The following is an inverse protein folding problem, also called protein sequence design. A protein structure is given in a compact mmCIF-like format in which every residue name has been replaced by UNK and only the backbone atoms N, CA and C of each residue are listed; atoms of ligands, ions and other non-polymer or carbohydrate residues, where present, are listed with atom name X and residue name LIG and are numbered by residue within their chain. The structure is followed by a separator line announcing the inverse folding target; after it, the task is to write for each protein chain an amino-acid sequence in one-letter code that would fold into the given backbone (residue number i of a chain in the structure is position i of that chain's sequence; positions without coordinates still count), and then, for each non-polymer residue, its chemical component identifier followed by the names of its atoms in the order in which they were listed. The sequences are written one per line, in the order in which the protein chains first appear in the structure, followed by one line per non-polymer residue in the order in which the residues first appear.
data_IF_392480809519
#
_entry.id   IF_392480809519
#
_cell.length_a   1.000
_cell.length_b   1.000
_cell.length_c   1.000
_cell.angle_alpha   90.00
_cell.angle_beta   90.00
_cell.angle_gamma   90.00
#
_symmetry.space_group_name_H-M   'P 1'
#
loop_
_entity.id
_entity.type
_entity.pdbx_description
1 polymer ?
#
# COMPACT_ATOMS: atom_id res chain seq x y z
N UNK A 1 22.42 -3.51 8.33
CA UNK A 1 22.59 -2.98 6.55
C UNK A 1 21.24 -1.67 6.60
N UNK A 2 21.20 -0.70 7.44
CA UNK A 2 20.27 0.34 6.95
C UNK A 2 20.59 1.33 6.21
N UNK A 3 20.75 0.50 5.06
CA UNK A 3 20.24 1.57 3.98
C UNK A 3 18.85 2.44 3.64
N UNK A 4 18.94 3.40 4.14
CA UNK A 4 17.48 3.83 4.65
C UNK A 4 16.70 3.81 2.68
N UNK A 5 16.06 2.93 2.41
CA UNK A 5 15.24 2.81 0.70
C UNK A 5 14.94 3.62 0.13
N UNK A 6 14.72 4.79 1.07
CA UNK A 6 14.58 6.44 0.42
C UNK A 6 15.31 7.28 0.41
N UNK A 7 17.14 6.57 0.58
CA UNK A 7 18.18 7.50 0.59
C UNK A 7 18.27 8.43 -1.32
N UNK A 8 18.45 9.42 -1.20
CA UNK A 8 18.65 10.22 -2.17
C UNK A 8 20.35 9.32 -3.01
N UNK A 9 19.85 8.94 -4.64
CA UNK A 9 20.73 8.18 -5.39
C UNK A 9 22.52 8.97 -5.48
N UNK A 10 22.39 10.40 -5.08
CA UNK A 10 23.14 10.73 -5.26
C UNK A 10 24.30 10.88 -4.24
N UNK A 11 25.50 10.61 -4.60
CA UNK A 11 26.30 10.60 -4.18
C UNK A 11 26.79 11.55 -3.16
N UNK A 12 26.95 11.60 -1.41
CA UNK A 12 26.90 12.31 -0.89
C UNK A 12 28.87 12.70 -1.11
N UNK A 13 29.66 12.30 -1.54
CA UNK A 13 30.84 12.90 -2.16
C UNK A 13 30.61 13.40 -4.00
N UNK A 14 31.63 14.16 -3.97
CA UNK A 14 31.72 15.32 -5.15
C UNK A 14 31.99 14.28 -6.06
N UNK A 15 31.35 14.31 -7.10
CA UNK A 15 31.06 13.72 -8.39
C UNK A 15 33.03 13.33 -8.85
N UNK A 16 33.34 12.24 -9.49
CA UNK A 16 35.09 12.51 -10.40
C UNK A 16 35.23 13.62 -11.04
N UNK A 17 34.05 13.39 -11.93
CA UNK A 17 33.77 14.24 -13.31
C UNK A 17 34.18 15.88 -12.39
N UNK A 18 33.00 16.22 -11.41
CA UNK A 18 32.98 17.46 -10.65
C UNK A 18 34.43 17.73 -10.20
N UNK A 19 35.40 16.95 -9.41
CA UNK A 19 36.24 17.47 -8.70
C UNK A 19 37.36 17.65 -9.61
N UNK A 20 37.33 16.87 -10.81
CA UNK A 20 38.15 16.96 -12.04
C UNK A 20 38.30 18.20 -12.86
N UNK A 21 37.18 18.57 -13.07
CA UNK A 21 36.88 20.23 -13.56
C UNK A 21 37.08 20.77 -12.51
N UNK A 22 37.39 21.16 -11.25
CA UNK A 22 38.27 22.22 -10.75
C UNK A 22 39.61 22.09 -10.62
N UNK A 23 40.54 21.00 -11.53
CA UNK A 23 41.55 21.11 -11.38
C UNK A 23 42.11 21.65 -12.82
N UNK A 24 41.17 21.67 -13.81
CA UNK A 24 41.88 22.12 -15.17
C UNK A 24 41.68 23.61 -15.23
N UNK A 25 42.42 24.04 -16.25
CA UNK A 25 42.69 25.52 -16.48
C UNK A 25 41.42 25.94 -16.32
N UNK A 26 40.97 27.38 -16.57
CA UNK A 26 39.63 27.87 -17.22
C UNK A 26 39.18 27.89 -18.60
N UNK A 27 39.98 27.98 -19.15
CA UNK A 27 40.00 27.93 -20.69
C UNK A 27 39.45 26.45 -20.88
N UNK A 28 40.22 25.32 -20.41
CA UNK A 28 39.45 24.04 -20.56
C UNK A 28 37.94 24.15 -20.01
N UNK A 29 37.71 24.13 -18.93
CA UNK A 29 36.47 23.92 -18.21
C UNK A 29 35.41 24.53 -19.43
N UNK A 30 35.79 26.32 -20.16
CA UNK A 30 34.56 26.99 -20.71
C UNK A 30 34.45 25.97 -22.30
N UNK A 31 35.50 24.93 -22.67
CA UNK A 31 35.10 23.75 -23.75
C UNK A 31 34.51 22.74 -23.14
N UNK A 32 34.41 22.54 -22.13
CA UNK A 32 33.93 21.43 -21.65
C UNK A 32 31.81 21.78 -21.43
N UNK A 33 32.33 23.34 -20.72
CA UNK A 33 30.91 23.67 -20.83
C UNK A 33 30.32 24.02 -21.96
N UNK A 34 30.86 24.53 -23.01
CA UNK A 34 30.38 24.17 -24.45
C UNK A 34 29.39 22.97 -25.34
N UNK A 35 30.10 22.39 -24.83
CA UNK A 35 28.77 21.18 -24.98
C UNK A 35 28.45 19.99 -24.03
N UNK A 36 27.94 20.84 -22.90
CA UNK A 36 27.44 20.17 -22.32
C UNK A 36 25.64 21.04 -22.42
N UNK A 37 25.08 20.59 -22.12
CA UNK A 37 23.22 21.24 -21.97
C UNK A 37 22.79 22.05 -20.88
N UNK A 38 21.73 22.64 -20.67
CA UNK A 38 21.78 23.31 -19.17
C UNK A 38 21.41 22.21 -17.95
N UNK A 39 21.27 21.31 -18.38
CA UNK A 39 20.65 20.59 -17.10
C UNK A 39 21.86 20.01 -16.49
N UNK A 40 22.90 19.85 -17.04
CA UNK A 40 24.28 19.49 -16.77
C UNK A 40 24.76 20.84 -16.33
N UNK A 41 25.02 21.89 -16.68
CA UNK A 41 25.37 23.15 -16.08
C UNK A 41 24.60 23.33 -14.55
N UNK A 42 23.52 23.03 -14.45
CA UNK A 42 22.37 23.11 -13.59
C UNK A 42 23.06 22.06 -11.91
N UNK A 43 23.74 20.61 -12.84
CA UNK A 43 23.85 19.68 -11.61
C UNK A 43 25.43 20.40 -11.37
N UNK A 44 26.25 20.53 -12.17
CA UNK A 44 27.60 21.07 -11.40
C UNK A 44 27.64 22.60 -10.97
N UNK A 45 26.61 23.12 -11.11
CA UNK A 45 26.19 24.56 -10.13
C UNK A 45 26.03 23.81 -8.61
N UNK A 46 24.80 22.64 -8.79
CA UNK A 46 24.50 22.49 -7.35
C UNK A 46 25.17 21.90 -6.25
N UNK A 47 26.65 21.84 -6.73
CA UNK A 47 27.68 21.19 -6.01
C UNK A 47 27.86 22.62 -5.27
N UNK A 48 27.82 23.90 -5.69
CA UNK A 48 28.15 25.37 -5.02
C UNK A 48 29.96 25.78 -4.75
N UNK A 49 30.60 25.36 -5.87
CA UNK A 49 31.65 25.26 -6.01
C UNK A 49 32.24 27.06 -6.74
N UNK A 50 32.89 28.05 -6.08
CA UNK A 50 33.05 28.98 -6.32
C UNK A 50 33.98 29.32 -7.24
N UNK A 51 34.94 28.18 -7.76
CA UNK A 51 35.52 27.64 -9.14
C UNK A 51 34.69 28.00 -10.50
N UNK A 52 33.73 26.82 -10.38
CA UNK A 52 33.03 26.53 -11.09
C UNK A 52 31.95 27.44 -11.08
N UNK A 53 31.43 28.33 -10.61
CA UNK A 53 30.69 29.44 -10.65
C UNK A 53 30.99 30.66 -11.30
N UNK A 54 32.32 30.89 -10.93
CA UNK A 54 33.49 31.84 -11.90
C UNK A 54 33.61 31.72 -13.23
N UNK A 55 33.92 30.18 -13.65
CA UNK A 55 33.96 29.60 -14.68
C UNK A 55 32.62 29.88 -15.65
N UNK A 56 31.18 29.99 -15.19
CA UNK A 56 29.75 29.71 -15.53
C UNK A 56 29.52 30.92 -15.97
N UNK A 57 29.53 31.80 -14.92
CA UNK A 57 29.69 33.98 -15.25
C UNK A 57 30.69 34.38 -16.10
N UNK A 58 31.62 33.36 -16.71
CA UNK A 58 32.37 34.20 -17.07
C UNK A 58 32.83 33.56 -18.50
N UNK A 59 31.62 32.67 -18.65
CA UNK A 59 31.55 31.89 -19.87
C UNK A 59 30.76 32.74 -21.15
N UNK A 60 31.07 32.44 -22.35
CA UNK A 60 30.37 33.81 -23.07
C UNK A 60 29.00 33.32 -23.83
N UNK A 61 28.66 32.17 -23.70
CA UNK A 61 26.71 31.76 -23.49
C UNK A 61 26.58 31.43 -22.43
N UNK A 62 26.84 31.28 -21.02
CA UNK A 62 26.10 30.54 -19.95
C UNK A 62 26.41 32.14 -18.98
N UNK A 63 27.19 33.20 -19.05
CA UNK A 63 27.32 34.51 -18.30
C UNK A 63 26.18 35.36 -18.76
N UNK A 64 25.88 35.27 -19.84
CA UNK A 64 24.31 35.78 -20.31
C UNK A 64 22.94 35.09 -19.87
N UNK A 65 23.38 34.21 -19.55
CA UNK A 65 21.95 33.38 -19.02
C UNK A 65 22.26 33.64 -16.93
N UNK A 66 23.40 33.63 -16.46
CA UNK A 66 24.00 33.72 -15.09
C UNK A 66 24.42 35.15 -15.27
N UNK A 67 23.83 36.34 -14.90
CA UNK A 67 24.50 37.65 -15.03
C UNK A 67 24.59 38.02 -13.50
N UNK A 68 24.69 37.00 -12.20
CA UNK A 68 25.28 37.61 -11.08
C UNK A 68 25.35 35.51 -10.45
N UNK A 69 26.26 35.69 -9.51
CA UNK A 69 25.97 34.98 -8.13
C UNK A 69 25.08 34.59 -7.21
N UNK A 70 24.20 35.37 -7.13
CA UNK A 70 22.73 35.51 -6.63
C UNK A 70 21.87 33.98 -7.81
N UNK A 71 21.82 34.67 -8.93
CA UNK A 71 21.08 33.49 -10.01
C UNK A 71 21.52 32.41 -9.98
N UNK A 72 23.19 32.45 -9.90
CA UNK A 72 23.58 30.48 -9.98
C UNK A 72 22.71 29.98 -8.19
N UNK A 73 22.88 31.02 -7.68
CA UNK A 73 22.49 30.19 -6.09
C UNK A 73 20.73 30.32 -6.10
N UNK A 74 20.32 31.07 -6.82
CA UNK A 74 18.33 30.47 -7.46
C UNK A 74 18.20 29.85 -7.59
N UNK A 75 18.62 29.40 -8.90
CA UNK A 75 18.56 28.16 -9.97
C UNK A 75 19.04 26.99 -9.35
N UNK A 76 20.22 26.98 -8.71
CA UNK A 76 20.84 26.34 -8.23
C UNK A 76 19.94 25.32 -6.75
N UNK A 77 18.76 26.03 -5.92
CA UNK A 77 18.07 25.96 -4.92
C UNK A 77 17.06 25.35 -5.78
N UNK A 78 16.20 25.97 -7.17
CA UNK A 78 15.22 25.16 -7.35
C UNK A 78 15.88 24.01 -8.16
N UNK A 79 17.12 23.92 -8.90
CA UNK A 79 17.13 22.60 -9.77
C UNK A 79 17.57 21.09 -7.99
N UNK A 80 18.01 21.45 -7.37
CA UNK A 80 17.69 20.78 -5.97
C UNK A 80 16.57 20.48 -5.81
N UNK A 81 15.57 20.66 -5.44
CA UNK A 81 14.32 20.05 -5.29
C UNK A 81 13.55 19.78 -6.58
N UNK A 82 13.50 19.99 -8.14
CA UNK A 82 13.40 19.63 -9.19
C UNK A 82 14.29 18.38 -9.36
N UNK A 83 15.38 18.03 -9.23
CA UNK A 83 16.27 16.99 -9.36
C UNK A 83 15.57 16.09 -8.62
N UNK A 84 15.47 16.61 -7.47
CA UNK A 84 14.84 15.40 -6.39
C UNK A 84 13.37 14.82 -6.55
N UNK A 85 12.77 15.86 -7.37
CA UNK A 85 11.43 14.81 -7.84
C UNK A 85 11.15 14.29 -9.36
N UNK A 86 12.61 14.60 -9.91
CA UNK A 86 12.73 13.78 -11.18
C UNK A 86 12.90 12.42 -10.67
N UNK A 87 14.00 12.02 -9.48
CA UNK A 87 14.41 10.84 -9.17
C UNK A 87 12.96 9.98 -8.90
N UNK A 88 12.36 10.59 -7.76
CA UNK A 88 11.39 9.85 -6.80
C UNK A 88 10.17 9.85 -7.53
N UNK A 89 9.90 10.78 -8.55
CA UNK A 89 8.75 10.26 -9.52
C UNK A 89 9.35 9.71 -11.11
N UNK A 90 10.81 9.18 -10.75
CA UNK A 90 11.48 8.39 -12.21
C UNK A 90 10.94 9.53 -13.21
N UNK A 91 10.64 10.59 -13.65
CA UNK A 91 10.75 11.97 -14.48
C UNK A 91 12.23 11.55 -15.42
N UNK A 92 12.28 11.59 -16.59
CA UNK A 92 13.34 12.40 -17.03
C UNK A 92 14.04 14.00 -16.57
N UNK A 93 15.11 13.99 -16.29
CA UNK A 93 15.93 15.55 -15.79
C UNK A 93 15.30 16.15 -16.53
N UNK A 94 15.65 15.88 -18.02
CA UNK A 94 15.40 16.81 -19.00
C UNK A 94 14.61 15.99 -20.29
N UNK A 95 13.27 16.71 -20.83
CA UNK A 95 12.80 16.39 -22.02
C UNK A 95 13.61 16.71 -22.93
N UNK A 96 13.50 15.79 -24.25
CA UNK A 96 14.53 16.28 -25.48
C UNK A 96 13.92 17.91 -26.00
N UNK A 97 12.69 17.76 -26.05
CA UNK A 97 12.35 19.10 -26.18
C UNK A 97 12.35 20.49 -25.35
N UNK A 98 12.77 20.39 -23.86
CA UNK A 98 13.03 20.85 -22.93
C UNK A 98 13.60 22.21 -23.38
N UNK A 99 13.59 23.12 -22.15
CA UNK A 99 14.86 24.40 -22.29
C UNK A 99 15.83 23.92 -21.65
N UNK A 100 15.55 22.73 -20.91
CA UNK A 100 16.77 22.13 -20.35
C UNK A 100 17.80 21.02 -20.58
N UNK A 101 17.06 20.77 -21.95
CA UNK A 101 18.03 19.79 -22.81
C UNK A 101 18.79 20.59 -23.98
N UNK A 102 18.58 21.83 -23.82
CA UNK A 102 19.30 23.01 -25.27
C UNK A 102 20.56 23.05 -24.83
N UNK A 103 21.20 22.75 -25.74
CA UNK A 103 22.56 22.86 -25.85
C UNK A 103 23.04 24.75 -25.74
N UNK A 104 24.70 25.24 -25.64
CA UNK A 104 24.30 26.90 -25.48
C UNK A 104 24.57 27.22 -26.96
N UNK A 105 24.43 26.50 -28.14
CA UNK A 105 24.16 27.13 -29.43
C UNK A 105 22.72 27.44 -29.66
N UNK A 106 21.90 26.45 -28.77
CA UNK A 106 20.32 26.62 -29.22
C UNK A 106 19.60 27.68 -27.93
N UNK A 107 20.90 27.82 -26.91
CA UNK A 107 20.23 28.91 -26.41
C UNK A 107 20.36 30.31 -27.03
N UNK A 108 21.78 30.39 -27.79
CA UNK A 108 22.15 31.43 -27.81
C UNK A 108 21.06 31.88 -29.36
N UNK A 109 20.53 31.10 -30.61
CA UNK A 109 19.06 30.95 -31.16
C UNK A 109 18.55 31.17 -30.94
N UNK A 110 17.76 31.02 -29.78
CA UNK A 110 16.29 31.08 -29.03
C UNK A 110 16.03 32.18 -27.91
N UNK A 111 16.63 32.83 -27.57
CA UNK A 111 17.29 33.87 -26.45
C UNK A 111 16.66 33.02 -25.21
N UNK A 112 16.97 32.23 -24.64
CA UNK A 112 16.64 31.92 -23.54
C UNK A 112 16.63 32.53 -22.29
N UNK A 113 16.18 33.31 -21.56
CA UNK A 113 16.01 33.87 -20.56
C UNK A 113 16.36 33.36 -18.97
N UNK A 114 17.41 34.02 -17.66
CA UNK A 114 16.74 33.16 -16.74
C UNK A 114 15.67 33.20 -16.18
N UNK A 115 14.38 34.08 -16.46
CA UNK A 115 13.41 33.82 -16.07
C UNK A 115 12.74 32.66 -16.35
N UNK A 116 12.62 32.82 -17.67
CA UNK A 116 12.15 31.73 -18.19
C UNK A 116 12.55 30.21 -17.58
N UNK A 117 13.84 30.19 -17.53
CA UNK A 117 14.22 28.85 -16.86
C UNK A 117 14.13 28.87 -15.50
N UNK A 118 14.13 29.39 -14.84
CA UNK A 118 13.55 29.68 -13.59
C UNK A 118 12.02 29.38 -13.42
N UNK A 119 11.13 29.60 -14.35
CA UNK A 119 9.72 29.80 -14.29
C UNK A 119 9.24 28.31 -14.83
N UNK A 120 9.97 27.31 -16.03
CA UNK A 120 10.09 26.23 -16.12
C UNK A 120 10.17 25.24 -14.94
N UNK A 121 11.17 25.55 -14.34
CA UNK A 121 11.45 25.04 -13.03
C UNK A 121 10.56 24.84 -11.91
N UNK A 122 9.75 25.57 -11.99
CA UNK A 122 8.96 26.21 -10.87
C UNK A 122 7.54 25.33 -11.42
N UNK A 123 7.19 25.26 -12.56
CA UNK A 123 5.97 24.91 -13.25
C UNK A 123 6.49 23.32 -12.71
N UNK A 124 7.20 22.82 -13.40
CA UNK A 124 8.12 20.99 -13.12
C UNK A 124 7.34 20.46 -11.28
N UNK A 125 7.80 21.74 -10.66
CA UNK A 125 7.92 21.47 -9.17
C UNK A 125 6.54 21.50 -8.54
N UNK A 126 6.10 22.97 -9.05
CA UNK A 126 4.00 22.08 -8.95
C UNK A 126 3.51 21.28 -9.35
N UNK A 127 3.88 20.73 -10.93
CA UNK A 127 3.55 19.69 -11.20
C UNK A 127 3.78 18.22 -10.32
N UNK A 128 5.32 18.50 -9.51
CA UNK A 128 5.54 17.63 -8.51
C UNK A 128 5.01 17.27 -7.54
N UNK A 129 4.15 18.17 -6.70
CA UNK A 129 4.09 18.77 -5.68
C UNK A 129 2.70 18.35 -5.95
N UNK A 130 1.86 18.50 -6.86
CA UNK A 130 0.72 17.92 -7.01
C UNK A 130 0.45 16.13 -6.66
N UNK A 131 -0.68 16.03 -6.45
CA UNK A 131 -1.21 14.77 -5.83
C UNK A 131 -2.76 15.03 -6.21
N UNK A 132 -3.08 13.96 -6.72
CA UNK A 132 -5.00 14.00 -7.07
C UNK A 132 -5.46 13.50 -5.57
N UNK A 133 -6.76 13.87 -5.19
CA UNK A 133 -7.49 13.79 -4.36
C UNK A 133 -7.72 12.67 -3.51
N UNK A 134 -7.85 11.22 -4.18
CA UNK A 134 -7.94 10.45 -2.92
C UNK A 134 -6.15 9.66 -3.12
N UNK A 135 -5.41 10.22 -3.27
CA UNK A 135 -4.13 9.77 -2.89
C UNK A 135 -3.85 10.40 -2.01
N UNK A 136 -4.24 12.45 -1.62
CA UNK A 136 -3.42 12.84 -0.81
C UNK A 136 -4.27 12.52 0.57
N UNK A 137 -5.84 12.53 0.19
CA UNK A 137 -6.47 11.78 1.62
C UNK A 137 -5.88 10.72 2.22
N UNK A 138 -5.36 10.15 1.60
CA UNK A 138 -4.67 8.40 2.46
C UNK A 138 -3.20 9.42 2.68
N UNK A 139 -2.39 9.55 2.04
CA UNK A 139 -1.43 10.34 2.61
C UNK A 139 -1.24 11.16 4.13
N UNK A 140 -2.25 12.13 4.32
CA UNK A 140 -2.89 13.07 5.03
C UNK A 140 -2.48 11.95 6.54
N UNK A 141 -3.38 10.91 6.02
CA UNK A 141 -3.83 9.69 7.19
C UNK A 141 -2.29 9.33 7.93
N UNK A 142 -1.33 8.79 7.36
CA UNK A 142 0.34 8.21 7.60
C UNK A 142 0.89 9.47 7.42
N UNK A 143 0.79 11.09 7.00
CA UNK A 143 2.41 11.89 7.29
C UNK A 143 1.82 13.00 8.35
N UNK A 144 1.09 12.75 9.69
CA UNK A 144 1.31 13.53 10.45
C UNK A 144 2.31 14.29 11.25
N UNK A 145 2.35 15.26 11.80
CA UNK A 145 1.22 16.63 11.18
C UNK A 145 1.75 16.92 9.89
N UNK A 146 0.76 17.04 9.23
CA UNK A 146 0.50 17.63 7.84
C UNK A 146 0.79 19.56 8.25
N UNK A 147 1.80 20.18 7.07
CA UNK A 147 2.11 21.27 7.37
C UNK A 147 0.99 22.06 6.68
N UNK A 148 1.23 23.29 7.20
CA UNK A 148 -0.04 24.29 6.48
C UNK A 148 0.09 24.77 4.96
N UNK A 149 -0.43 24.36 4.51
CA UNK A 149 -0.39 23.99 3.27
C UNK A 149 -0.93 26.19 2.30
N UNK A 150 -1.16 26.53 3.20
CA UNK A 150 -2.10 28.28 3.16
C UNK A 150 -1.36 29.22 2.41
N UNK A 151 -0.58 28.51 1.86
CA UNK A 151 0.26 30.06 1.59
C UNK A 151 0.95 29.12 -0.58
N UNK A 152 0.80 27.53 -0.40
CA UNK A 152 0.60 27.11 -1.74
C UNK A 152 -0.41 27.71 -3.00
N UNK A 153 -1.17 28.66 -2.71
CA UNK A 153 -2.18 28.76 -3.58
C UNK A 153 -1.02 29.48 -4.90
N UNK A 154 -0.99 29.03 -5.75
CA UNK A 154 -0.38 28.08 -6.97
C UNK A 154 -0.61 29.75 -7.93
N UNK A 155 -0.43 30.43 -7.64
CA UNK A 155 -0.06 32.00 -8.50
C UNK A 155 0.74 31.72 -9.63
N UNK A 156 -0.22 31.81 -10.26
CA UNK A 156 -0.07 31.40 -11.80
C UNK A 156 0.90 32.71 -12.20
N UNK A 157 1.04 34.15 -11.58
CA UNK A 157 1.31 35.23 -11.73
C UNK A 157 2.53 35.50 -10.85
N UNK A 158 3.96 34.36 -11.00
CA UNK A 158 4.89 35.38 -11.06
C UNK A 158 5.92 35.89 -9.77
N UNK A 159 5.44 35.50 -8.32
CA UNK A 159 5.91 36.12 -7.03
C UNK A 159 6.98 34.88 -7.22
N UNK A 160 7.85 35.37 -5.80
CA UNK A 160 9.23 34.72 -5.20
C UNK A 160 8.71 33.26 -4.84
N UNK A 161 8.58 32.47 -5.16
CA UNK A 161 8.30 31.34 -4.64
C UNK A 161 9.39 30.40 -3.60
N UNK A 162 9.36 31.21 -2.62
CA UNK A 162 10.07 30.65 -1.17
C UNK A 162 9.99 29.06 -1.44
N UNK A 163 11.48 28.74 -1.42
CA UNK A 163 11.66 27.37 -2.12
C UNK A 163 11.41 26.57 -0.68
N UNK A 164 11.03 27.12 0.65
CA UNK A 164 10.71 26.52 2.11
C UNK A 164 9.72 25.87 2.39
N UNK A 165 8.95 26.15 1.83
CA UNK A 165 7.27 26.06 1.69
C UNK A 165 7.19 24.68 0.81
N UNK A 166 7.59 24.72 -0.42
CA UNK A 166 8.10 23.42 -1.51
C UNK A 166 8.84 22.48 -0.83
N UNK A 167 9.71 22.82 -0.13
CA UNK A 167 10.39 21.73 0.40
C UNK A 167 10.06 20.73 1.99
N UNK A 168 9.71 21.77 2.62
CA UNK A 168 8.80 20.96 3.83
C UNK A 168 7.89 20.30 3.22
N UNK A 169 6.72 20.97 2.44
CA UNK A 169 5.39 20.09 1.79
C UNK A 169 5.87 18.46 1.16
N UNK A 170 7.13 18.83 0.27
CA UNK A 170 8.08 17.29 -0.18
C UNK A 170 8.52 16.99 0.23
N UNK A 171 9.01 16.98 1.52
CA UNK A 171 9.47 15.97 2.93
C UNK A 171 8.49 15.27 3.32
N UNK A 172 7.04 16.20 3.56
CA UNK A 172 5.98 15.30 4.41
C UNK A 172 5.21 14.24 3.48
N UNK A 173 5.60 14.93 1.75
CA UNK A 173 4.74 13.89 0.85
C UNK A 173 5.50 12.59 0.91
N UNK A 174 6.82 12.69 1.19
CA UNK A 174 7.90 11.23 1.06
C UNK A 174 7.71 10.90 2.33
N UNK A 175 7.71 11.51 3.48
CA UNK A 175 7.68 11.21 4.80
C UNK A 175 6.40 9.77 4.89
N UNK A 176 5.04 10.36 4.38
CA UNK A 176 3.92 10.03 4.60
C UNK A 176 3.44 8.87 3.33
N UNK A 177 3.99 8.91 2.52
CA UNK A 177 4.28 7.56 1.62
C UNK A 177 5.61 6.64 2.57
N UNK A 178 6.15 6.56 3.30
CA UNK A 178 7.44 6.10 3.24
C UNK A 178 6.55 5.10 4.56
N UNK A 179 5.73 5.68 5.36
CA UNK A 179 5.13 5.11 6.72
C UNK A 179 3.68 4.29 5.81
N UNK A 180 3.04 4.99 4.69
CA UNK A 180 2.26 4.17 4.24
C UNK A 180 2.55 2.72 3.98
N UNK A 181 3.50 2.99 3.32
CA UNK A 181 4.11 1.83 2.52
C UNK A 181 5.09 0.76 3.69
N UNK A 182 5.35 1.20 4.46
CA UNK A 182 5.84 0.20 5.77
C UNK A 182 4.78 0.00 6.46
N UNK A 183 3.87 0.65 6.59
CA UNK A 183 2.30 -0.08 7.33
C UNK A 183 2.00 -1.21 6.60
N UNK A 184 1.79 -0.97 5.00
CA UNK A 184 1.25 -1.92 4.24
C UNK A 184 2.36 -3.53 4.18
N UNK A 185 3.24 -2.78 4.18
CA UNK A 185 4.49 -3.74 3.77
C UNK A 185 4.35 -5.21 5.16
N UNK A 186 4.22 -4.18 6.36
CA UNK A 186 4.43 -4.92 7.68
C UNK A 186 3.17 -5.93 7.70
N UNK A 187 1.76 -5.44 7.46
CA UNK A 187 0.68 -6.47 6.81
C UNK A 187 0.88 -7.78 5.71
N UNK A 188 1.71 -7.12 5.03
CA UNK A 188 1.69 -8.41 4.00
C UNK A 188 2.74 -9.15 4.79
N UNK A 189 4.02 -8.46 5.24
CA UNK A 189 5.08 -9.53 6.15
C UNK A 189 4.01 -10.35 7.30
N UNK A 190 3.14 -9.81 7.97
CA UNK A 190 2.79 -10.69 8.62
C UNK A 190 1.39 -11.85 8.35
N UNK A 191 1.05 -11.46 7.50
CA UNK A 191 0.75 -12.53 6.00
C UNK A 191 1.36 -13.69 6.08
N UNK A 192 2.88 -13.39 5.40
CA UNK A 192 3.62 -14.68 4.93
C UNK A 192 3.92 -15.11 6.12
N UNK A 193 3.63 -14.76 7.58
CA UNK A 193 4.30 -15.56 8.54
C UNK A 193 3.06 -16.30 9.02
N UNK A 194 1.78 -15.64 9.43
CA UNK A 194 0.87 -16.56 9.15
C UNK A 194 1.03 -17.88 8.43
N UNK A 195 0.88 -17.74 7.17
CA UNK A 195 1.32 -18.60 6.01
C UNK A 195 2.26 -19.37 6.08
N UNK A 196 3.27 -19.42 6.49
CA UNK A 196 4.30 -20.02 7.30
C UNK A 196 3.97 -21.05 8.20
N UNK A 197 3.26 -20.42 9.31
CA UNK A 197 2.92 -20.99 10.39
C UNK A 197 1.49 -21.63 10.61
N UNK A 198 0.71 -21.70 9.61
CA UNK A 198 -0.41 -22.09 9.99
C UNK A 198 -1.02 -22.11 8.41
N UNK A 199 -0.05 -23.24 7.48
CA UNK A 199 -0.72 -23.39 5.82
C UNK A 199 -1.38 -24.63 5.29
N UNK A 200 -2.27 -25.09 6.61
CA UNK A 200 -3.15 -25.85 6.67
C UNK A 200 -4.35 -25.31 7.07
N UNK A 201 -4.42 -24.29 7.69
CA UNK A 201 -5.54 -23.16 7.98
C UNK A 201 -5.86 -22.41 7.00
N UNK A 202 -5.04 -21.59 6.48
CA UNK A 202 -5.02 -20.64 5.47
C UNK A 202 -5.03 -21.20 3.96
N UNK A 203 -5.49 -20.18 3.51
CA UNK A 203 -5.21 -20.03 1.51
C UNK A 203 -5.01 -18.49 1.24
N UNK A 204 -4.88 -18.49 -0.27
CA UNK A 204 -5.30 -16.98 -0.80
C UNK A 204 -6.78 -16.78 -1.06
N UNK A 205 -7.14 -15.68 -1.49
CA UNK A 205 -9.04 -15.73 -1.15
C UNK A 205 -9.31 -16.09 -2.61
N UNK A 206 -8.58 -16.28 -3.87
CA UNK A 206 -8.87 -16.83 -5.16
C UNK A 206 -8.47 -17.76 -5.24
N UNK A 207 -8.31 -18.72 -3.95
CA UNK A 207 -7.97 -20.17 -4.29
C UNK A 207 -9.14 -20.96 -4.26
N UNK A 208 -9.63 -21.89 -5.34
CA UNK A 208 -10.86 -22.88 -5.32
C UNK A 208 -10.28 -24.11 -4.36
N UNK A 209 -9.14 -24.25 -3.95
CA UNK A 209 -8.67 -25.57 -2.93
C UNK A 209 -9.48 -25.20 -1.93
N UNK A 210 -10.01 -26.27 -1.01
CA UNK A 210 -9.93 -26.54 0.38
C UNK A 210 -9.61 -27.42 0.87
N UNK A 211 -8.69 -28.61 0.16
CA UNK A 211 -8.73 -29.72 0.45
C UNK A 211 -7.01 -29.87 0.97
N UNK A 212 -5.98 -30.92 1.38
CA UNK A 212 -5.17 -31.39 1.75
C UNK A 212 -3.92 -30.15 1.84
N UNK A 213 -2.60 -30.22 2.53
CA UNK A 213 -1.79 -29.26 2.63
C UNK A 213 -1.13 -29.36 1.38
N UNK A 214 -1.12 -27.94 0.90
CA UNK A 214 -0.39 -27.61 -0.67
C UNK A 214 1.20 -28.20 -0.62
N UNK A 215 1.75 -28.87 -1.14
CA UNK A 215 3.14 -29.09 -1.66
C UNK A 215 4.08 -27.84 -1.10
N UNK A 216 3.33 -26.59 -1.83
CA UNK A 216 3.79 -25.43 -2.14
C UNK A 216 3.68 -23.90 -1.34
N UNK A 217 3.47 -24.62 -0.27
CA UNK A 217 3.56 -23.15 0.59
C UNK A 217 4.69 -22.26 1.05
N UNK A 218 5.96 -23.09 0.57
CA UNK A 218 7.11 -22.34 0.71
C UNK A 218 6.99 -21.10 -0.78
N UNK A 219 6.57 -21.29 -1.76
CA UNK A 219 6.48 -20.20 -2.99
C UNK A 219 5.80 -19.25 -2.38
N UNK A 220 4.75 -19.26 -1.85
CA UNK A 220 3.67 -18.44 -1.08
C UNK A 220 4.17 -17.84 -0.34
N UNK A 221 4.99 -17.66 0.68
CA UNK A 221 5.36 -17.06 1.61
C UNK A 221 6.16 -16.12 0.85
N UNK A 222 7.27 -17.09 0.17
CA UNK A 222 8.80 -16.06 -0.79
C UNK A 222 8.26 -15.21 -1.43
N UNK A 223 6.85 -15.92 -2.12
CA UNK A 223 6.15 -14.62 -2.67
C UNK A 223 5.74 -13.32 -2.26
N UNK A 224 4.89 -13.49 -0.98
CA UNK A 224 4.98 -12.27 -0.03
C UNK A 224 5.50 -11.56 0.53
N UNK A 225 6.64 -12.32 0.48
CA UNK A 225 8.24 -11.46 1.44
C UNK A 225 8.34 -10.52 -0.08
N UNK A 226 8.20 -11.00 -1.11
CA UNK A 226 8.81 -10.11 -2.64
C UNK A 226 7.41 -9.07 -2.20
N UNK A 227 6.53 -9.26 -2.24
CA UNK A 227 5.79 -8.70 -2.63
C UNK A 227 5.81 -7.18 -1.15
N UNK A 228 6.11 -7.69 -0.04
CA UNK A 228 6.28 -6.63 0.71
C UNK A 228 7.33 -6.13 1.16
N UNK A 229 8.57 -6.81 -0.04
CA UNK A 229 10.00 -5.78 -0.17
C UNK A 229 9.51 -4.64 -1.33
N UNK A 230 8.53 -4.70 -2.59
CA UNK A 230 8.23 -4.20 -3.46
C UNK A 230 7.69 -2.72 -2.94
N UNK A 231 6.56 -3.47 -2.02
CA UNK A 231 5.68 -2.19 -2.09
C UNK A 231 6.62 -1.32 -0.66
N UNK A 232 7.10 -1.84 -0.17
CA UNK A 232 8.06 -1.29 0.86
C UNK A 232 8.96 -0.03 0.04
N UNK A 233 9.23 -0.15 -1.72
CA UNK A 233 10.20 0.53 -2.22
C UNK A 233 9.39 1.02 -3.67
N UNK A 234 7.75 1.24 -3.35
CA UNK A 234 6.76 1.83 -4.12
C UNK A 234 6.95 3.49 -3.99
N UNK A 235 7.29 4.09 -5.25
CA UNK A 235 7.83 5.71 -4.99
C UNK A 235 6.83 6.55 -6.17
N UNK A 236 5.38 5.24 -6.48
CA UNK A 236 4.59 5.94 -7.41
C UNK A 236 3.61 6.05 -6.32
N UNK A 237 3.21 8.46 -6.50
CA UNK A 237 2.35 9.12 -5.94
C UNK A 237 0.88 8.67 -6.58
N UNK A 238 0.57 8.52 -7.93
CA UNK A 238 -0.29 8.60 -8.30
C UNK A 238 -0.57 6.89 -8.62
N UNK A 239 -1.51 6.17 -8.39
CA UNK A 239 -2.29 5.00 -8.52
C UNK A 239 -3.50 5.27 -9.27
N UNK A 240 -3.13 5.52 -11.07
CA UNK A 240 -4.10 5.46 -11.35
C UNK A 240 -5.20 3.81 -11.50
N UNK A 241 -6.76 3.70 -11.21
CA UNK A 241 -6.97 2.41 -11.58
C UNK A 241 -6.97 2.09 -12.83
N UNK A 242 -5.86 1.73 -13.54
CA UNK A 242 -5.55 0.69 -14.86
C UNK A 242 -6.20 -0.34 -14.20
N UNK A 243 -7.71 -0.63 -14.98
CA UNK A 243 -8.86 -1.75 -15.02
C UNK A 243 -7.99 -2.77 -15.27
N UNK A 244 -6.95 -3.03 -15.93
CA UNK A 244 -6.08 -4.19 -16.63
C UNK A 244 -5.07 -4.47 -15.87
N UNK A 245 -4.43 -3.99 -15.32
CA UNK A 245 -3.21 -4.57 -14.27
C UNK A 245 -3.67 -5.49 -12.71
N UNK A 246 -4.04 -6.97 -14.02
CA UNK A 246 -4.69 -7.97 -13.33
C UNK A 246 -3.94 -8.99 -12.95
N UNK A 247 -2.62 -8.50 -12.17
CA UNK A 247 -1.90 -9.84 -11.41
C UNK A 247 -1.62 -10.27 -10.50
N UNK A 248 -2.04 -9.46 -9.24
CA UNK A 248 -2.43 -9.54 -7.78
C UNK A 248 -4.34 -9.55 -7.51
N UNK A 249 -4.87 -9.94 -7.97
CA UNK A 249 -6.19 -9.78 -7.15
C UNK A 249 -6.32 -10.36 -5.80
N UNK A 250 -5.43 -10.32 -4.90
CA UNK A 250 -6.11 -10.14 -3.54
C UNK A 250 -7.93 -9.72 -3.25
N UNK A 251 -8.78 -10.27 -3.05
CA UNK A 251 -10.38 -10.08 -3.07
C UNK A 251 -10.14 -8.75 -2.38
N UNK A 252 -11.59 -7.75 -3.47
CA UNK A 252 -11.46 -6.68 -3.45
C UNK A 252 -11.07 -5.88 -2.07
N UNK A 253 -12.32 -6.59 -0.99
CA UNK A 253 -12.07 -6.45 0.65
C UNK A 253 -11.35 -7.11 1.48
N UNK A 254 -10.75 -8.30 1.17
CA UNK A 254 -9.74 -9.46 1.85
C UNK A 254 -8.80 -9.11 2.04
N UNK A 255 -8.05 -9.32 3.36
CA UNK A 255 -6.47 -9.69 3.31
C UNK A 255 -6.15 -10.57 2.16
N UNK A 256 -4.85 -10.46 2.27
CA UNK A 256 -3.89 -11.72 1.52
C UNK A 256 -4.36 -13.23 1.61
N UNK A 257 -4.93 -13.46 2.89
CA UNK A 257 -5.46 -14.56 3.25
C UNK A 257 -6.98 -14.62 3.48
N UNK A 258 -6.94 -15.95 3.41
CA UNK A 258 -8.60 -16.52 4.08
C UNK A 258 -8.09 -17.88 4.71
N UNK A 259 -9.10 -18.31 5.63
CA UNK A 259 -9.15 -19.94 6.60
C UNK A 259 -9.79 -20.15 5.55
N UNK A 260 -9.78 -21.35 5.41
CA UNK A 260 -10.31 -22.59 4.33
C UNK A 260 -11.91 -22.76 5.03
N UNK A 261 -12.85 -23.28 4.17
CA UNK A 261 -14.31 -23.00 4.55
C UNK A 261 -14.73 -24.19 5.45
N UNK A 262 -13.55 -25.20 5.37
CA UNK A 262 -13.86 -26.46 5.91
C UNK A 262 -13.43 -25.89 8.21
N UNK A 263 -12.76 -25.01 8.38
CA UNK A 263 -12.55 -24.53 9.27
C UNK A 263 -13.61 -23.60 9.83
N UNK A 264 -14.00 -22.65 9.05
CA UNK A 264 -15.32 -21.98 9.56
C UNK A 264 -17.04 -23.11 9.69
N UNK A 265 -16.65 -24.44 9.17
CA UNK A 265 -17.53 -25.31 9.55
C UNK A 265 -17.47 -25.95 11.00
N UNK A 266 -16.00 -26.00 11.17
CA UNK A 266 -15.31 -26.84 12.59
C UNK A 266 -15.77 -25.59 13.50
N UNK A 267 -15.82 -25.01 13.16
CA UNK A 267 -16.13 -23.72 14.48
C UNK A 267 -17.67 -23.64 14.88
N UNK A 268 -18.06 -23.72 14.04
CA UNK A 268 -19.56 -23.67 13.59
C UNK A 268 -20.47 -24.67 14.49
N UNK A 269 -19.87 -26.12 14.09
CA UNK A 269 -20.25 -27.08 14.57
C UNK A 269 -19.82 -27.14 16.16
N UNK A 270 -18.44 -26.81 16.64
CA UNK A 270 -17.71 -27.00 17.96
C UNK A 270 -18.53 -26.08 18.85
N UNK A 271 -19.57 -24.50 17.96
CA UNK A 271 -20.18 -23.91 18.97
C UNK A 271 -21.38 -24.11 19.20
N UNK A 272 -22.06 -24.95 18.19
CA UNK A 272 -23.35 -25.70 18.07
C UNK A 272 -23.45 -26.78 19.36
N UNK A 273 -21.82 -27.41 19.84
CA UNK A 273 -22.02 -28.67 20.77
C UNK A 273 -21.43 -27.73 21.82
N UNK A 274 -21.15 -26.69 21.83
CA UNK A 274 -20.12 -26.47 23.44
C UNK A 274 -20.21 -24.43 23.24
N UNK A 275 -21.47 -24.26 23.54
CA UNK A 275 -21.97 -22.82 23.55
C UNK A 275 -20.69 -21.66 23.78
N UNK A 276 -20.44 -20.85 24.26
CA UNK A 276 -19.87 -19.91 24.82
C UNK A 276 -20.92 -19.43 25.50
N UNK A 277 -20.79 -19.70 27.02
CA UNK A 277 -21.57 -18.96 28.37
C UNK A 277 -21.35 -17.68 27.92
N UNK A 278 -21.81 -16.10 27.22
CA UNK A 278 -21.70 -15.45 27.06
C UNK A 278 -22.90 -14.25 27.74
N UNK A 279 -22.61 -13.84 28.37
CA UNK A 279 -23.38 -12.54 29.48
C UNK A 279 -23.09 -11.20 28.63
N UNK A 280 -22.92 -11.36 27.42
CA UNK A 280 -22.34 -10.43 26.49
C UNK A 280 -23.67 -9.82 25.71
N UNK A 281 -24.71 -8.54 26.40
CA UNK A 281 -25.55 -8.28 25.49
C UNK A 281 -25.23 -7.95 24.08
N UNK A 282 -26.07 -8.46 22.86
CA UNK A 282 -26.15 -7.91 21.73
C UNK A 282 -25.28 -9.32 20.86
N UNK A 283 -24.88 -10.33 21.14
CA UNK A 283 -24.09 -11.57 20.91
C UNK A 283 -25.22 -11.94 20.20
N UNK A 284 -26.36 -12.91 21.58
CA UNK A 284 -27.61 -13.64 21.06
C UNK A 284 -28.58 -13.09 20.20
N UNK A 285 -28.40 -11.67 19.75
CA UNK A 285 -29.15 -11.26 18.38
C UNK A 285 -28.13 -11.38 17.09
N UNK A 286 -26.86 -11.24 17.55
CA UNK A 286 -25.74 -11.32 16.27
C UNK A 286 -25.71 -13.04 15.75
N UNK A 287 -25.50 -13.97 17.17
CA UNK A 287 -25.52 -15.57 16.47
C UNK A 287 -27.37 -16.01 16.23
N UNK A 288 -28.47 -15.44 16.63
CA UNK A 288 -29.76 -15.62 16.15
C UNK A 288 -29.91 -15.36 14.59
N UNK A 289 -29.67 -14.11 14.29
CA UNK A 289 -29.54 -13.66 12.89
C UNK A 289 -28.89 -14.76 11.44
N UNK A 290 -27.75 -15.32 12.66
CA UNK A 290 -27.06 -16.16 11.79
C UNK A 290 -27.37 -17.89 11.39
N UNK A 291 -28.54 -17.88 12.47
CA UNK A 291 -29.53 -19.07 12.67
C UNK A 291 -30.92 -18.65 11.32
N UNK A 292 -31.32 -17.63 11.31
CA UNK A 292 -32.55 -17.19 10.61
C UNK A 292 -32.54 -16.79 9.56
N UNK A 293 -32.26 -17.80 8.35
CA UNK A 293 -32.45 -17.34 7.11
C UNK A 293 -32.54 -19.08 6.26
N UNK A 294 -32.37 -20.25 6.95
CA UNK A 294 -32.77 -21.24 6.45
C UNK A 294 -34.55 -20.84 5.79
N UNK A 295 -34.79 -20.60 5.01
CA UNK A 295 -36.24 -20.39 4.48
C UNK A 295 -37.08 -21.67 4.97
N UNK A 296 -37.57 -21.71 6.11
CA UNK A 296 -38.59 -22.59 6.59
C UNK A 296 -39.03 -24.35 5.60
N UNK A 297 -39.00 -24.85 6.52
CA UNK A 297 -40.63 -26.16 6.38
C UNK A 297 -40.50 -26.60 7.99
N UNK A 298 -41.17 -26.50 8.70
CA UNK A 298 -42.03 -26.74 9.43
C UNK A 298 -42.65 -28.54 9.28
N UNK A 299 -41.88 -29.54 9.10
CA UNK A 299 -42.22 -30.95 8.86
C UNK A 299 -42.14 -31.84 9.80
N UNK A 300 -43.33 -32.30 10.79
CA UNK A 300 -43.46 -33.06 11.70
C UNK A 300 -43.24 -34.27 10.76
N UNK A 301 -42.12 -35.08 11.27
CA UNK A 301 -41.77 -36.20 11.38
C UNK A 301 -40.96 -36.92 12.46
N UNK A 302 -42.14 -37.63 12.98
CA UNK A 302 -42.11 -38.89 14.16
C UNK A 302 -41.08 -39.97 13.89
N UNK A 303 -40.09 -40.25 14.37
CA UNK A 303 -39.86 -42.03 14.36
C UNK A 303 -37.89 -42.02 13.71
N UNK A 304 -37.09 -41.85 14.29
CA UNK A 304 -36.36 -42.70 14.05
C UNK A 304 -34.79 -42.63 15.48
N UNK A 305 -34.90 -44.05 16.06
CA UNK A 305 -34.58 -44.39 16.91
C UNK A 305 -33.00 -43.83 17.89
N UNK A 306 -32.85 -43.67 18.78
CA UNK A 306 -31.86 -43.11 19.08
C UNK A 306 -31.10 -44.11 19.26
N UNK A 307 -30.01 -44.45 19.00
CA UNK A 307 -27.99 -45.06 19.31
C UNK A 307 -27.80 -43.74 20.50
N UNK A 308 -27.93 -44.45 21.38
CA UNK A 308 -27.58 -43.95 22.59
C UNK A 308 -25.73 -44.06 22.53
N UNK A 309 -25.89 -42.15 22.22
CA UNK A 309 -24.26 -41.49 22.83
C UNK A 309 -24.33 -40.99 24.13
N UNK A 310 -23.70 -41.42 24.90
CA UNK A 310 -23.40 -40.65 26.23
C UNK A 310 -23.75 -39.33 26.53
N UNK A 311 -24.59 -39.05 26.59
CA UNK A 311 -24.99 -37.26 27.38
C UNK A 311 -23.75 -36.69 27.87
N UNK A 312 -22.53 -36.82 27.91
CA UNK A 312 -21.41 -35.74 28.82
C UNK A 312 -23.13 -34.57 29.18
N UNK A 313 -22.72 -34.49 29.89
CA UNK A 313 -23.54 -32.98 31.01
C UNK A 313 -23.31 -31.89 29.78
N UNK A 314 -23.24 -30.88 29.22
CA UNK A 314 -22.46 -29.76 28.60
C UNK A 314 -22.63 -28.54 29.00
N UNK A 315 -22.73 -28.50 30.62
CA UNK A 315 -22.84 -27.50 31.30
C UNK A 315 -21.27 -26.89 32.14
N UNK A 316 -20.77 -28.03 31.75
CA UNK A 316 -19.27 -28.34 32.61
C UNK A 316 -17.84 -28.05 31.35
N UNK A 317 -18.31 -28.12 30.38
CA UNK A 317 -17.55 -27.14 29.06
C UNK A 317 -16.99 -26.28 29.55
N UNK A 318 -15.94 -25.56 29.96
CA UNK A 318 -14.78 -24.33 29.50
C UNK A 318 -14.26 -24.07 28.80
N UNK A 319 -14.12 -23.40 28.04
CA UNK A 319 -13.15 -22.55 26.99
C UNK A 319 -11.54 -22.23 27.79
N UNK A 320 -10.30 -22.43 27.42
CA UNK A 320 -9.78 -21.54 28.52
C UNK A 320 -9.41 -20.05 27.93
N UNK A 321 -9.34 -19.56 29.37
CA UNK A 321 -9.64 -17.41 29.21
C UNK A 321 -8.91 -17.33 27.86
N UNK A 322 -7.81 -17.67 27.06
CA UNK A 322 -7.04 -16.77 25.85
C UNK A 322 -8.03 -17.04 24.91
N UNK A 323 -8.69 -18.47 24.94
CA UNK A 323 -8.95 -18.75 23.33
C UNK A 323 -10.64 -18.60 23.70
N UNK A 324 -11.58 -17.91 24.99
CA UNK A 324 -12.41 -17.49 25.04
C UNK A 324 -12.46 -16.27 24.37
N UNK A 325 -11.39 -15.71 25.10
CA UNK A 325 -10.95 -13.77 24.29
C UNK A 325 -10.92 -14.01 22.98
N UNK A 326 -10.01 -14.80 22.93
CA UNK A 326 -10.03 -14.90 20.64
C UNK A 326 -11.01 -15.22 20.49
N UNK A 327 -12.39 -16.22 20.70
CA UNK A 327 -13.66 -16.39 20.42
C UNK A 327 -14.72 -15.69 20.37
N UNK A 328 -14.26 -14.68 21.76
CA UNK A 328 -14.96 -13.33 21.49
C UNK A 328 -14.86 -12.00 20.21
N UNK A 329 -13.37 -12.43 19.73
CA UNK A 329 -13.14 -11.36 18.74
C UNK A 329 -13.59 -11.97 17.50
N UNK A 330 -13.46 -13.29 17.69
CA UNK A 330 -14.08 -14.11 16.42
C UNK A 330 -15.29 -13.54 16.43
N UNK A 331 -15.88 -13.97 17.17
CA UNK A 331 -17.87 -14.24 16.60
C UNK A 331 -17.88 -12.24 16.46
N UNK A 332 -17.64 -11.36 17.51
CA UNK A 332 -17.82 -9.79 17.10
C UNK A 332 -17.53 -9.59 15.58
N UNK A 333 -16.12 -10.13 14.88
CA UNK A 333 -15.69 -10.09 13.43
C UNK A 333 -16.40 -10.61 12.39
N UNK A 334 -17.36 -11.79 12.59
CA UNK A 334 -17.94 -13.02 11.81
C UNK A 334 -18.90 -12.27 10.65
N UNK A 335 -19.37 -11.56 10.99
CA UNK A 335 -20.58 -11.15 10.28
C UNK A 335 -19.81 -9.93 9.13
N UNK A 336 -19.24 -9.22 9.57
CA UNK A 336 -18.52 -8.03 8.47
C UNK A 336 -17.08 -7.98 8.15
N UNK A 337 -16.55 -7.44 7.08
CA UNK A 337 -15.75 -7.21 6.88
C UNK A 337 -15.04 -5.86 7.25
N UNK A 338 -14.25 -6.09 7.91
CA UNK A 338 -13.50 -4.50 8.67
C UNK A 338 -12.82 -3.66 7.40
N UNK A 339 -13.71 -2.62 7.23
CA UNK A 339 -13.49 -1.89 6.00
C UNK A 339 -13.03 -0.33 6.63
N UNK A 340 -12.17 0.93 5.95
CA UNK A 340 -12.20 1.71 6.11
C UNK A 340 -12.73 2.70 4.84
N UNK A 341 -13.83 3.83 4.83
CA UNK A 341 -14.37 3.69 5.48
C UNK A 341 -15.65 2.17 5.98
N UNK A 342 -15.94 2.52 6.60
CA UNK A 342 -16.75 0.94 7.38
C UNK A 342 -17.69 1.27 6.60
N UNK A 343 -17.80 -0.35 5.76
CA UNK A 343 -18.59 -0.82 4.52
C UNK A 343 -19.31 -2.04 5.72
N UNK A 344 -20.82 -2.40 5.14
CA UNK A 344 -21.62 -3.50 5.77
C UNK A 344 -21.10 -4.80 4.22
N UNK A 345 -19.88 -5.16 4.59
CA UNK A 345 -19.55 -6.72 3.46
C UNK A 345 -19.70 -7.81 4.40
N UNK A 346 -20.70 -8.82 3.87
CA UNK A 346 -20.58 -9.83 4.53
C UNK A 346 -19.41 -10.98 4.51
N UNK A 347 -18.78 -11.10 6.05
CA UNK A 347 -17.72 -11.99 5.54
C UNK A 347 -18.01 -13.22 5.62
N UNK A 348 -19.32 -14.08 5.46
CA UNK A 348 -19.62 -15.19 5.52
C UNK A 348 -20.91 -15.27 4.27
N UNK A 349 -20.68 -16.15 3.20
CA UNK A 349 -21.85 -16.05 2.07
C UNK A 349 -22.19 -17.22 2.14
N UNK A 350 -23.72 -16.99 1.94
CA UNK A 350 -24.97 -18.48 1.84
C UNK A 350 -25.11 -19.10 0.43
N UNK A 351 -24.40 -19.86 0.29
CA UNK A 351 -24.92 -20.21 -1.20
C UNK A 351 -26.29 -20.20 -1.74
N UNK A 352 -27.13 -19.51 -2.78
CA UNK A 352 -28.60 -19.35 -2.73
C UNK A 352 -29.05 -20.79 -2.96
N UNK A 353 -30.32 -21.79 -2.92
CA UNK A 353 -30.62 -22.62 -3.01
C UNK A 353 -30.95 -22.58 -4.65
N UNK A 354 -30.01 -23.53 -5.08
CA UNK A 354 -29.99 -23.59 -6.78
C UNK A 354 -30.57 -25.26 -6.57
N UNK A 355 -31.50 -25.63 -7.46
CA UNK A 355 -31.93 -27.15 -7.80
C UNK A 355 -31.81 -28.02 -7.00
N UNK A 356 -32.21 -28.79 -6.07
CA UNK A 356 -32.30 -30.03 -5.09
C UNK A 356 -30.85 -31.39 -5.45
N UNK A 357 -29.90 -31.21 -5.91
CA UNK A 357 -29.03 -32.18 -6.40
C UNK A 357 -27.87 -32.04 -5.96
N UNK A 358 -27.09 -30.57 -5.20
CA UNK A 358 -26.01 -30.85 -4.61
C UNK A 358 -25.69 -30.57 -3.09
N UNK A 359 -24.81 -31.76 -2.65
CA UNK A 359 -24.60 -32.10 -1.32
C UNK A 359 -24.28 -30.57 -0.30
N UNK A 360 -25.16 -30.71 0.37
CA UNK A 360 -24.81 -29.25 1.98
C UNK A 360 -24.73 -27.88 0.94
N UNK A 361 -26.10 -26.86 1.64
CA UNK A 361 -25.63 -26.02 1.29
C UNK A 361 -24.56 -25.53 2.63
N UNK A 362 -23.32 -25.30 2.52
CA UNK A 362 -22.45 -25.02 3.47
C UNK A 362 -22.16 -23.55 3.55
N UNK A 363 -21.83 -23.25 4.97
CA UNK A 363 -21.31 -21.29 5.04
C UNK A 363 -20.31 -21.04 4.28
N UNK A 364 -19.47 -20.23 3.64
CA UNK A 364 -18.44 -20.18 2.95
C UNK A 364 -17.99 -18.78 3.04
N UNK A 365 -16.39 -18.13 3.06
CA UNK A 365 -16.26 -17.11 3.52
C UNK A 365 -16.65 -16.21 1.98
N UNK A 366 -16.82 -15.23 2.18
CA UNK A 366 -17.12 -14.35 1.08
C UNK A 366 -15.86 -13.96 0.72
N UNK A 367 -15.77 -13.84 -0.97
CA UNK A 367 -13.90 -13.44 -1.91
C UNK A 367 -14.99 -12.70 -2.80
N UNK A 368 -15.24 -11.39 -2.77
CA UNK A 368 -14.94 -10.72 -4.44
C UNK A 368 -14.29 -10.83 -5.22
N UNK A 369 -14.87 -11.73 -6.11
CA UNK A 369 -14.21 -12.40 -7.75
C UNK A 369 -13.88 -11.35 -8.49
N UNK A 370 -14.31 -9.88 -8.66
CA UNK A 370 -14.48 -8.46 -9.45
C UNK A 370 -15.06 -9.10 -10.13
N UNK A 371 -15.80 -9.87 -11.14
CA UNK A 371 -16.36 -10.23 -12.27
C UNK A 371 -18.05 -9.38 -12.53
N UNK A 372 -18.52 -9.17 -11.12
CA UNK A 372 -19.63 -8.12 -11.26
C UNK A 372 -19.56 -7.04 -10.44
N UNK A 373 -19.89 -5.61 -10.97
CA UNK A 373 -20.12 -4.61 -10.19
C UNK A 373 -21.34 -4.77 -9.48
N UNK A 374 -21.54 -5.03 -7.86
CA UNK A 374 -21.81 -5.26 -7.64
C UNK A 374 -22.66 -3.57 -6.71
N UNK A 375 -24.13 -3.49 -7.93
CA UNK A 375 -24.68 -2.11 -7.91
C UNK A 375 -24.53 -1.51 -6.02
N UNK A 376 -24.67 -2.20 -5.74
CA UNK A 376 -24.54 -1.23 -3.86
C UNK A 376 -23.52 -0.48 -3.47
N UNK A 377 -22.17 -0.75 -3.87
CA UNK A 377 -20.71 -0.41 -3.52
C UNK A 377 -20.10 0.32 -4.40
N UNK A 378 -21.08 1.58 -4.58
CA UNK A 378 -20.74 2.52 -5.72
C UNK A 378 -19.30 3.26 -5.24
N UNK A 379 -18.50 2.71 -4.43
CA UNK A 379 -17.43 3.65 -4.97
C UNK A 379 -16.01 3.11 -4.55
N UNK A 380 -15.58 2.24 -5.13
CA UNK A 380 -13.90 1.29 -5.59
C UNK A 380 -13.26 2.80 -5.11
N UNK A 381 -12.80 2.73 -3.88
CA UNK A 381 -11.36 3.81 -3.27
C UNK A 381 -10.29 3.42 -4.37
N UNK A 382 -10.25 4.77 -5.51
CA UNK A 382 -9.39 4.70 -5.89
C UNK A 382 -7.84 4.03 -5.47
N UNK A 383 -7.74 3.65 -4.32
CA UNK A 383 -6.63 3.45 -3.75
C UNK A 383 -6.82 2.14 -2.90
N UNK A 384 -7.37 1.05 -3.12
CA UNK A 384 -7.61 0.04 -2.22
C UNK A 384 -6.49 -1.29 -2.32
N UNK A 385 -5.98 -1.31 -3.64
CA UNK A 385 -4.77 -2.06 -3.56
C UNK A 385 -3.44 -1.03 -3.00
N UNK A 386 -2.86 -0.42 -2.67
CA UNK A 386 -2.47 0.25 -1.78
C UNK A 386 -2.38 0.76 -0.77
N UNK A 387 -3.66 1.18 0.05
CA UNK A 387 -4.36 1.41 1.42
C UNK A 387 -4.05 -0.33 2.27
N UNK A 388 -3.34 0.37 3.54
CA UNK A 388 -3.46 -1.11 4.11
C UNK A 388 -5.12 -0.98 4.67
N UNK A 389 -4.97 -2.59 5.18
CA UNK A 389 -6.20 -2.59 5.09
C UNK A 389 -6.31 -2.20 6.83
N UNK A 390 -7.83 -2.67 7.68
CA UNK A 390 -7.60 -2.43 8.71
C UNK A 390 -7.13 -3.15 9.80
N UNK A 391 -6.25 -2.83 10.89
CA UNK A 391 -5.96 -3.90 11.60
C UNK A 391 -6.82 -4.43 12.50
N UNK A 392 -8.23 -4.59 12.36
CA UNK A 392 -9.26 -5.88 13.08
C UNK A 392 -9.15 -6.80 11.97
N UNK A 393 -8.68 -6.74 10.87
CA UNK A 393 -9.13 -7.42 9.65
C UNK A 393 -7.88 -8.88 10.77
N UNK A 394 -6.44 -8.11 10.28
CA UNK A 394 -5.37 -9.03 11.29
C UNK A 394 -5.87 -9.91 12.31
N UNK A 395 -6.50 -8.96 13.30
CA UNK A 395 -7.17 -9.30 14.49
C UNK A 395 -7.54 -10.37 14.84
N UNK A 396 -8.98 -10.17 13.82
CA UNK A 396 -9.77 -11.50 13.41
C UNK A 396 -9.26 -12.51 12.96
N UNK A 397 -8.24 -12.77 11.80
CA UNK A 397 -7.84 -13.43 11.47
C UNK A 397 -7.01 -14.08 12.41
N UNK A 398 -5.78 -13.27 12.69
CA UNK A 398 -4.92 -14.34 13.95
C UNK A 398 -6.06 -15.10 15.19
N UNK A 399 -6.85 -14.22 15.45
CA UNK A 399 -8.34 -15.22 16.49
C UNK A 399 -8.61 -16.56 16.02
N UNK A 400 -8.90 -16.08 14.54
CA UNK A 400 -9.65 -17.37 14.28
C UNK A 400 -8.52 -18.30 13.76
N UNK A 401 -7.53 -18.00 13.75
CA UNK A 401 -6.64 -19.18 13.54
C UNK A 401 -6.56 -20.03 15.06
N UNK A 402 -6.23 -19.02 15.80
CA UNK A 402 -5.60 -19.63 17.20
C UNK A 402 -6.75 -20.57 18.19
N UNK A 403 -8.25 -20.20 17.71
CA UNK A 403 -9.41 -20.68 17.91
C UNK A 403 -9.49 -22.13 17.17
N UNK A 404 -9.69 -22.32 15.69
CA UNK A 404 -9.74 -23.25 14.95
C UNK A 404 -8.59 -24.31 15.16
N UNK A 405 -7.31 -24.02 15.36
CA UNK A 405 -6.13 -24.79 15.76
C UNK A 405 -6.60 -25.38 17.04
N UNK A 406 -6.92 -24.46 18.25
CA UNK A 406 -6.78 -24.97 19.67
C UNK A 406 -8.07 -26.02 19.16
N UNK A 407 -9.28 -25.74 18.61
CA UNK A 407 -10.63 -26.69 18.33
C UNK A 407 -10.11 -28.28 18.02
N UNK A 408 -9.15 -28.18 16.65
CA UNK A 408 -8.52 -29.65 16.32
C UNK A 408 -8.21 -30.42 16.97
N UNK A 409 -7.56 -29.41 18.11
CA UNK A 409 -6.47 -30.45 18.92
C UNK A 409 -6.94 -30.87 20.00
N UNK A 410 -7.90 -29.86 20.31
CA UNK A 410 -8.86 -30.72 22.20
C UNK A 410 -10.32 -30.75 21.65
N UNK A 411 -11.03 -30.60 20.82
CA UNK A 411 -12.18 -31.00 20.70
C UNK A 411 -12.58 -31.64 19.20
N UNK A 412 -11.77 -31.58 17.74
CA UNK A 412 -11.84 -32.18 16.54
C UNK A 412 -11.60 -33.67 16.86
N UNK A 413 -11.83 -34.38 16.01
CA UNK A 413 -12.33 -35.80 15.98
C UNK A 413 -11.20 -36.57 16.23
N UNK A 414 -10.98 -37.24 17.26
CA UNK A 414 -9.64 -37.80 17.32
C UNK A 414 -8.69 -38.79 16.31
N UNK A 415 -7.76 -38.18 15.81
CA UNK A 415 -6.63 -38.07 14.56
C UNK A 415 -7.24 -39.48 13.80
N UNK A 416 -8.57 -39.31 13.34
CA UNK A 416 -8.57 -40.84 11.85
C UNK A 416 -7.11 -40.05 10.98
N UNK A 417 -6.08 -41.56 11.04
CA UNK A 417 -5.45 -40.73 9.72
C UNK A 417 -5.34 -40.50 8.61
N UNK A 418 -5.11 -39.52 8.17
CA UNK A 418 -5.09 -38.93 6.73
C UNK A 418 -3.89 -38.71 6.35
#
# INVERSE_FOLDING_TARGET
MDSNVWSIPWPRELPVVVRSLQKLPREIVHQVLSDLPVIKILSILSWQLPYLDECVLSHIVYGRLFSSQGEISHASNHYRLYREMCWFRRWPPADAESVFARSPQMLLSNWVSFDLLISKMRRLIRVGLYINEPDFDLLVKYGRPFPCITGIELDENGSSLDLKLPWDYWNWIKHAKMELNKRKSDQIRFSAHLMEKYPRVLKRPLDPSQGALRPNTTHTVVMLERLAMRTLKNRNLSHYWDHHQGLYKSGRYVIELVPYDRYLQLLLDTLAKYPLDIEVTGLEETLANVSLHNGCQETTLEGTELATILESDPNDFMYPENITASLRVVLKGLMYIYTEPPLTIPRIQWEPPKDDNSSGKWPRFFVDKGIHEHPHFEYPCANQKIKPYDKREYEWLAAFIEVVTWIELNIGPAKEDF
#
